data_IF_578841935750
#
_entry.id   IF_578841935750
#
_cell.length_a   1.000
_cell.length_b   1.000
_cell.length_c   1.000
_cell.angle_alpha   90.00
_cell.angle_beta   90.00
_cell.angle_gamma   90.00
#
_symmetry.space_group_name_H-M   'P 1'
#
loop_
_entity.id
_entity.type
_entity.pdbx_description
1 polymer ?
#
# COMPACT_ATOMS: atom_id res chain seq x y z
N UNK A 1 27.06 -21.12 16.13
CA UNK A 1 28.01 -21.94 15.43
C UNK A 1 28.65 -20.41 14.12
N UNK A 2 30.00 -20.38 14.84
CA UNK A 2 30.71 -19.28 14.03
C UNK A 2 31.98 -19.67 12.41
N UNK A 3 31.06 -19.31 11.39
CA UNK A 3 31.67 -19.52 10.01
C UNK A 3 33.08 -19.51 10.18
N UNK A 4 34.18 -20.06 9.55
CA UNK A 4 35.88 -20.54 9.85
C UNK A 4 36.47 -18.34 9.20
N UNK A 5 35.06 -17.71 8.15
CA UNK A 5 35.78 -16.47 8.03
C UNK A 5 35.38 -15.50 8.57
N UNK A 6 34.97 -15.46 9.93
CA UNK A 6 34.41 -14.24 10.70
C UNK A 6 35.04 -14.27 12.03
N UNK A 7 35.76 -13.14 11.76
CA UNK A 7 36.69 -12.47 13.56
C UNK A 7 36.12 -12.69 14.21
N UNK A 8 36.23 -13.03 15.33
CA UNK A 8 35.40 -12.53 16.76
C UNK A 8 35.98 -10.72 17.17
N UNK A 9 34.81 -10.24 17.77
CA UNK A 9 34.93 -8.78 18.06
C UNK A 9 34.91 -8.56 19.66
N UNK A 10 34.50 -9.26 20.17
CA UNK A 10 34.93 -9.58 21.95
C UNK A 10 36.18 -10.96 21.99
N UNK A 11 36.37 -10.58 23.45
CA UNK A 11 37.51 -11.19 23.93
C UNK A 11 36.91 -12.13 25.23
N UNK A 12 37.49 -12.99 25.78
CA UNK A 12 36.73 -13.78 26.57
C UNK A 12 36.66 -12.64 28.32
N UNK A 13 36.07 -12.65 28.83
CA UNK A 13 35.76 -11.75 30.15
C UNK A 13 35.10 -10.45 29.76
N UNK A 14 34.83 -9.87 28.36
CA UNK A 14 34.34 -8.61 28.01
C UNK A 14 32.81 -8.66 28.85
N UNK A 15 32.24 -7.12 29.06
CA UNK A 15 31.03 -6.79 28.77
C UNK A 15 30.19 -6.93 27.85
N UNK A 16 29.34 -7.54 27.39
CA UNK A 16 28.20 -7.48 26.00
C UNK A 16 26.87 -7.02 26.55
N UNK A 17 26.64 -5.95 25.92
CA UNK A 17 24.97 -5.94 25.76
C UNK A 17 24.09 -6.83 25.01
N UNK A 18 23.03 -6.79 25.26
CA UNK A 18 22.03 -7.56 24.33
C UNK A 18 21.74 -7.12 23.06
N UNK A 19 22.07 -7.66 21.54
CA UNK A 19 21.91 -7.47 20.53
C UNK A 19 23.22 -6.66 20.12
N UNK A 20 24.12 -6.82 20.61
CA UNK A 20 25.73 -6.64 20.38
C UNK A 20 26.04 -7.82 19.47
N UNK A 21 27.34 -7.09 18.49
CA UNK A 21 27.48 -8.11 17.60
C UNK A 21 29.10 -8.91 18.21
N UNK A 22 28.91 -10.35 18.11
CA UNK A 22 30.14 -10.69 18.55
C UNK A 22 31.38 -11.11 17.57
N UNK A 23 30.63 -11.06 16.22
CA UNK A 23 31.35 -11.89 15.03
C UNK A 23 30.99 -10.55 14.01
N UNK A 24 31.88 -10.43 13.26
CA UNK A 24 32.17 -9.30 11.75
C UNK A 24 31.16 -10.25 10.67
N UNK A 25 30.28 -9.66 10.17
CA UNK A 25 29.33 -10.21 9.02
C UNK A 25 27.86 -9.39 9.73
N UNK A 26 27.20 -9.50 8.52
CA UNK A 26 26.02 -8.77 8.35
C UNK A 26 25.05 -9.39 9.41
N UNK A 27 24.02 -8.46 10.23
CA UNK A 27 23.21 -9.36 10.85
C UNK A 27 22.01 -9.46 10.65
N UNK A 28 21.19 -10.37 11.23
CA UNK A 28 19.79 -10.34 10.73
C UNK A 28 19.05 -9.63 11.02
N UNK A 29 18.56 -8.67 9.84
CA UNK A 29 17.53 -7.62 10.76
C UNK A 29 16.28 -8.00 11.26
N UNK A 30 15.59 -9.15 11.17
CA UNK A 30 14.38 -9.48 12.09
C UNK A 30 14.71 -9.87 13.45
N UNK A 31 16.42 -10.22 13.96
CA UNK A 31 16.97 -10.40 15.23
C UNK A 31 17.28 -9.09 15.87
N UNK A 32 17.94 -8.08 14.88
CA UNK A 32 17.71 -6.70 14.97
C UNK A 32 16.42 -6.23 15.72
N UNK A 33 15.23 -6.53 14.90
CA UNK A 33 13.96 -5.43 15.34
C UNK A 33 13.38 -6.14 16.37
N UNK A 34 13.41 -8.05 16.64
CA UNK A 34 13.44 -8.41 18.08
C UNK A 34 14.06 -7.84 19.43
N UNK A 35 15.38 -7.79 19.48
CA UNK A 35 16.33 -7.72 20.41
C UNK A 35 16.62 -5.69 20.52
N UNK A 36 16.77 -4.65 19.52
CA UNK A 36 17.07 -3.56 19.81
C UNK A 36 15.79 -2.93 19.16
N UNK A 37 14.80 -2.91 18.79
CA UNK A 37 13.63 -2.49 18.34
C UNK A 37 13.52 -2.05 16.80
N UNK A 38 12.76 -1.06 17.19
CA UNK A 38 11.94 -0.73 15.22
C UNK A 38 12.95 0.36 14.87
N UNK A 39 13.25 1.54 15.73
CA UNK A 39 14.37 2.25 15.15
C UNK A 39 15.41 1.83 14.74
N UNK A 40 16.44 1.00 15.88
CA UNK A 40 17.90 0.21 15.16
C UNK A 40 17.64 -0.47 14.22
N UNK A 41 16.55 -1.26 13.45
CA UNK A 41 16.83 -2.01 12.58
C UNK A 41 16.11 -0.95 11.94
N UNK A 42 15.86 0.10 11.75
CA UNK A 42 15.48 1.03 10.76
C UNK A 42 17.08 1.88 10.24
N UNK A 43 17.89 1.78 11.24
CA UNK A 43 19.15 2.60 11.16
C UNK A 43 19.84 1.44 10.31
N UNK A 44 20.40 0.17 10.77
CA UNK A 44 20.97 -0.45 10.47
C UNK A 44 20.73 -1.19 9.17
N UNK A 45 19.35 -1.17 8.71
CA UNK A 45 18.85 -1.32 7.14
C UNK A 45 19.16 -0.29 5.81
N UNK A 46 19.05 1.14 6.68
CA UNK A 46 19.56 1.78 5.87
C UNK A 46 21.04 2.49 5.64
N UNK A 47 21.84 1.95 6.82
CA UNK A 47 23.48 1.17 6.58
C UNK A 47 23.96 0.27 6.30
N UNK A 48 23.35 -0.55 6.33
CA UNK A 48 23.62 -1.69 4.93
C UNK A 48 23.30 -1.45 3.50
N UNK A 49 22.21 -0.90 2.86
CA UNK A 49 22.23 -0.32 2.04
C UNK A 49 22.55 0.42 1.41
N UNK A 50 23.25 1.92 2.14
CA UNK A 50 24.02 2.78 1.71
C UNK A 50 25.05 2.52 1.68
N UNK A 51 25.65 1.84 2.26
CA UNK A 51 27.06 0.93 2.12
C UNK A 51 27.37 0.12 0.89
N UNK A 52 26.44 -0.45 0.89
CA UNK A 52 26.53 -1.23 -0.61
C UNK A 52 26.64 -0.13 -1.71
N UNK A 53 25.66 0.82 -1.30
CA UNK A 53 26.24 1.70 -2.89
C UNK A 53 26.89 2.53 -3.01
N UNK A 54 27.43 2.86 -1.77
CA UNK A 54 28.97 3.84 -1.14
C UNK A 54 30.02 2.64 -2.36
N UNK A 55 30.11 1.50 -1.63
CA UNK A 55 30.94 0.53 -2.32
C UNK A 55 30.97 0.84 -4.24
N UNK A 56 29.71 0.69 -4.23
CA UNK A 56 29.76 0.90 -5.85
C UNK A 56 30.23 2.64 -6.59
N UNK A 57 30.24 3.26 -5.88
CA UNK A 57 30.60 4.84 -6.10
C UNK A 57 29.40 5.48 -6.04
N UNK A 58 28.10 4.68 -5.98
CA UNK A 58 26.79 5.81 -6.28
C UNK A 58 26.48 6.34 -4.73
N UNK A 59 26.23 7.64 -5.07
CA UNK A 59 25.59 8.09 -4.00
C UNK A 59 24.17 8.35 -4.02
N UNK A 60 23.36 8.04 -2.85
CA UNK A 60 22.14 8.23 -2.49
C UNK A 60 21.72 8.97 -1.27
N UNK A 61 21.12 9.81 -1.09
CA UNK A 61 20.38 10.44 -0.32
C UNK A 61 19.93 9.68 0.91
N UNK A 62 20.32 9.42 2.22
CA UNK A 62 19.42 8.60 3.11
C UNK A 62 17.92 8.42 3.42
N UNK A 63 17.12 9.67 3.08
CA UNK A 63 15.88 10.11 2.59
C UNK A 63 15.36 8.82 1.60
N UNK A 64 15.83 8.55 1.13
CA UNK A 64 15.12 7.64 -0.29
C UNK A 64 14.89 6.36 0.69
N UNK A 65 15.68 6.07 0.87
CA UNK A 65 16.18 4.43 1.59
C UNK A 65 15.17 4.55 3.10
N UNK A 66 15.19 5.19 3.62
CA UNK A 66 14.20 5.78 4.65
C UNK A 66 13.12 5.74 4.79
N UNK A 67 12.63 6.02 3.45
CA UNK A 67 11.12 5.89 2.75
C UNK A 67 11.09 4.75 2.58
N UNK A 68 11.60 3.60 2.17
CA UNK A 68 11.35 2.63 2.15
C UNK A 68 11.84 1.74 3.25
N UNK A 69 12.47 1.61 3.99
CA UNK A 69 12.56 0.52 4.77
C UNK A 69 11.37 1.00 6.37
N UNK A 70 10.77 2.61 6.27
CA UNK A 70 9.64 2.63 6.91
C UNK A 70 8.31 2.20 6.30
N UNK A 71 7.92 2.27 5.23
CA UNK A 71 6.83 0.96 4.69
C UNK A 71 7.27 -0.62 4.57
N UNK A 72 8.34 -1.17 4.42
CA UNK A 72 8.74 -3.03 5.19
C UNK A 72 8.75 -2.62 6.76
N UNK A 73 8.27 -2.09 7.62
CA UNK A 73 8.00 -1.78 9.03
C UNK A 73 6.81 -1.29 9.51
N UNK A 74 6.18 -0.90 8.48
CA UNK A 74 4.59 -0.50 8.41
C UNK A 74 3.90 -1.21 9.24
N UNK A 75 3.79 -2.48 9.28
CA UNK A 75 2.25 -3.54 9.78
C UNK A 75 3.19 -3.98 10.83
N UNK A 76 1.86 -4.53 11.70
CA UNK A 76 2.18 -4.93 13.07
C UNK A 76 1.69 -6.02 12.78
N UNK A 77 1.93 -7.34 13.37
CA UNK A 77 1.22 -8.65 13.50
C UNK A 77 0.67 -8.46 15.38
N UNK A 78 -0.54 -9.09 15.06
CA UNK A 78 -1.25 -9.69 16.28
C UNK A 78 -0.83 -10.72 17.07
N UNK A 79 -0.23 -10.23 18.29
CA UNK A 79 -0.34 -12.05 19.14
C UNK A 79 -1.20 -12.35 20.10
N UNK A 80 -1.90 -11.21 21.13
CA UNK A 80 -3.22 -11.14 21.39
C UNK A 80 -3.93 -10.51 21.44
N UNK A 81 -5.32 -10.37 20.87
CA UNK A 81 -6.42 -9.72 20.37
C UNK A 81 -7.15 -9.27 21.45
N UNK A 82 -6.92 -9.87 22.87
CA UNK A 82 -7.63 -9.64 24.49
C UNK A 82 -9.27 -8.82 23.94
N UNK A 83 -9.28 -7.65 24.30
CA UNK A 83 -10.95 -7.29 24.05
C UNK A 83 -10.98 -6.48 22.95
N UNK A 84 -9.85 -6.71 21.45
CA UNK A 84 -10.13 -5.62 20.39
C UNK A 84 -11.06 -6.90 19.22
N UNK A 85 -11.66 -6.24 18.45
CA UNK A 85 -11.79 -7.00 17.16
C UNK A 85 -11.06 -7.43 16.17
N UNK A 86 -9.76 -7.58 16.86
CA UNK A 86 -8.66 -8.19 15.81
C UNK A 86 -8.14 -9.57 15.68
N UNK A 87 -8.18 -10.88 15.24
CA UNK A 87 -7.82 -11.71 14.52
C UNK A 87 -6.70 -12.17 14.76
N UNK A 88 -6.66 -13.20 15.76
CA UNK A 88 -5.04 -13.61 15.97
C UNK A 88 -4.44 -13.72 14.50
N UNK A 89 -2.69 -13.43 14.71
CA UNK A 89 -1.96 -13.33 13.75
C UNK A 89 -2.75 -12.27 12.48
N UNK A 90 -3.05 -11.20 12.23
CA UNK A 90 -3.59 -10.40 11.27
C UNK A 90 -2.25 -9.76 11.44
N UNK A 91 -2.26 -9.17 9.99
CA UNK A 91 -1.80 -7.82 9.94
C UNK A 91 -2.01 -6.63 9.81
N UNK A 92 -1.94 -5.91 10.77
CA UNK A 92 -2.22 -4.60 10.51
C UNK A 92 -1.88 -3.13 10.67
N UNK A 93 -1.97 -2.14 9.81
CA UNK A 93 -1.58 -1.03 10.16
C UNK A 93 -0.93 -0.12 11.70
N UNK A 94 0.58 -0.18 11.77
CA UNK A 94 0.54 0.18 12.95
C UNK A 94 -0.09 1.90 13.77
N UNK A 95 -0.41 2.28 12.37
CA UNK A 95 -1.07 3.59 12.85
C UNK A 95 -2.79 3.39 13.46
N UNK A 96 -3.58 2.29 12.51
CA UNK A 96 -4.33 1.98 13.30
C UNK A 96 -4.49 0.90 14.10
N UNK A 97 -3.97 0.08 14.40
CA UNK A 97 -3.56 -0.35 15.59
C UNK A 97 -3.26 0.44 16.98
N UNK A 98 -2.41 1.73 16.81
CA UNK A 98 -2.31 2.50 17.68
C UNK A 98 -3.86 3.18 18.15
N UNK A 99 -4.45 3.78 17.04
CA UNK A 99 -5.63 4.18 16.99
C UNK A 99 -6.90 3.31 17.28
N UNK A 100 -6.70 2.26 17.47
CA UNK A 100 -7.91 1.51 18.12
C UNK A 100 -7.46 1.36 19.39
N UNK A 101 -6.24 0.66 19.78
CA UNK A 101 -5.85 0.39 21.16
C UNK A 101 -5.78 1.78 21.88
N UNK A 102 -5.84 2.98 21.32
CA UNK A 102 -5.94 4.07 22.08
C UNK A 102 -7.31 4.51 22.62
N UNK A 103 -8.49 3.95 21.71
CA UNK A 103 -9.92 3.48 22.08
C UNK A 103 -10.34 2.68 23.40
N UNK A 104 -10.04 1.29 22.89
CA UNK A 104 -9.91 0.37 24.27
C UNK A 104 -9.58 0.67 25.27
N UNK A 105 -8.59 1.29 25.54
CA UNK A 105 -7.55 2.27 26.45
C UNK A 105 -8.52 3.00 27.61
N UNK A 106 -9.54 4.27 26.57
CA UNK A 106 -10.22 5.24 26.94
C UNK A 106 -11.29 4.36 27.48
N UNK A 107 -11.87 3.65 26.88
CA UNK A 107 -13.06 2.63 27.08
C UNK A 107 -12.63 1.56 28.46
N UNK A 108 -11.79 1.52 29.39
CA UNK A 108 -10.99 1.08 30.35
C UNK A 108 -11.03 -0.55 29.90
N UNK A 109 -10.76 -1.02 29.06
CA UNK A 109 -10.87 -2.53 28.21
C UNK A 109 -9.04 -2.97 28.14
N UNK A 110 -9.09 -3.88 27.93
CA UNK A 110 -7.44 -4.16 27.92
C UNK A 110 -6.81 -4.46 26.10
N UNK A 111 -5.74 -3.42 25.78
CA UNK A 111 -5.69 -2.77 24.68
C UNK A 111 -4.96 -4.70 23.98
N UNK A 112 -5.03 -4.79 22.66
CA UNK A 112 -4.38 -5.78 21.77
C UNK A 112 -2.81 -5.64 22.01
N UNK A 113 -2.14 -7.04 22.26
CA UNK A 113 -1.03 -7.12 21.87
C UNK A 113 -0.54 -7.46 20.54
N UNK A 114 0.82 -6.65 20.17
CA UNK A 114 1.03 -6.82 18.61
C UNK A 114 2.52 -6.71 19.02
N UNK A 115 2.89 -7.56 17.71
CA UNK A 115 4.40 -6.67 17.38
C UNK A 115 4.76 -6.38 16.15
N UNK A 116 6.05 -5.75 15.91
CA UNK A 116 6.19 -4.84 14.36
C UNK A 116 6.47 -6.17 13.51
N UNK A 117 6.57 -6.44 12.25
CA UNK A 117 6.54 -7.39 11.43
C UNK A 117 7.43 -6.92 10.35
N UNK A 118 8.55 -7.07 10.35
CA UNK A 118 9.77 -6.43 8.81
C UNK A 118 9.28 -7.22 7.98
N UNK A 119 9.07 -6.72 6.64
CA UNK A 119 8.31 -7.38 5.18
C UNK A 119 9.53 -7.15 4.04
N UNK A 120 10.10 -7.95 3.21
CA UNK A 120 10.45 -7.58 2.32
C UNK A 120 9.37 -6.13 1.34
N UNK A 121 10.41 -5.88 0.24
CA UNK A 121 9.91 -4.61 -0.23
C UNK A 121 8.65 -5.35 -0.97
N UNK A 122 8.91 -6.31 -1.95
CA UNK A 122 7.84 -6.39 -2.31
C UNK A 122 6.54 -7.28 -2.22
N UNK A 123 6.50 -8.42 -0.76
CA UNK A 123 5.39 -8.31 0.35
C UNK A 123 5.36 -6.91 0.79
N UNK A 124 5.17 -5.72 0.95
CA UNK A 124 5.24 -5.27 2.15
C UNK A 124 4.45 -3.81 0.45
N UNK A 125 4.91 -3.84 -1.03
CA UNK A 125 4.05 -3.49 -1.39
C UNK A 125 3.01 -3.95 -2.23
N UNK A 126 2.56 -5.19 -1.58
CA UNK A 126 1.50 -6.12 -1.83
C UNK A 126 0.33 -6.17 -1.07
N UNK A 127 1.26 -6.14 0.33
CA UNK A 127 0.41 -5.79 1.93
C UNK A 127 -0.52 -4.10 1.86
N UNK A 128 -0.50 -3.81 1.16
CA UNK A 128 -1.30 -2.19 1.18
C UNK A 128 -2.84 -2.53 1.21
N UNK A 129 -3.33 -1.07 1.71
CA UNK A 129 -4.62 -1.38 1.68
C UNK A 129 -5.08 -0.56 0.10
N UNK A 130 -4.91 -0.40 -0.49
CA UNK A 130 -5.71 -0.43 -2.13
C UNK A 130 -5.18 -1.60 -2.88
N UNK A 131 -6.19 -2.21 -3.25
CA UNK A 131 -5.84 -3.85 -4.14
C UNK A 131 -6.24 -3.04 -5.29
N UNK A 132 -6.32 -2.15 -5.74
CA UNK A 132 -5.68 -1.26 -7.45
C UNK A 132 -4.48 -1.35 -7.48
N UNK A 133 -3.83 -0.93 -6.59
CA UNK A 133 -2.34 -0.19 -6.76
C UNK A 133 -1.72 -1.93 -6.41
N UNK A 134 -1.74 -2.40 -5.52
CA UNK A 134 -1.40 -4.25 -5.62
C UNK A 134 -1.56 -4.70 -7.19
N UNK A 135 -2.46 -4.89 -7.48
CA UNK A 135 -3.13 -5.59 -8.85
C UNK A 135 -1.95 -4.73 -10.13
N UNK A 136 -1.63 -3.39 -9.73
CA UNK A 136 -1.29 -3.03 -10.80
C UNK A 136 0.47 -3.10 -10.79
N UNK A 137 0.34 -4.04 -9.72
CA UNK A 137 2.40 -3.82 -9.43
C UNK A 137 2.42 -5.42 -9.75
N UNK A 138 1.97 -6.47 -9.13
CA UNK A 138 2.39 -8.00 -9.33
C UNK A 138 1.31 -8.83 -9.10
N UNK A 139 1.28 -9.88 -9.34
CA UNK A 139 0.39 -10.96 -9.51
C UNK A 139 -1.30 -10.28 -9.47
N UNK A 140 -1.48 -9.69 -10.31
CA UNK A 140 -3.14 -9.63 -10.82
C UNK A 140 -3.73 -10.05 -10.70
N UNK A 141 -3.66 -11.36 -11.26
CA UNK A 141 -4.74 -12.24 -11.13
C UNK A 141 -5.42 -12.26 -9.84
N UNK A 142 -4.47 -12.82 -8.50
CA UNK A 142 -4.20 -13.36 -7.39
C UNK A 142 -5.15 -12.32 -6.67
N UNK A 143 -5.06 -10.85 -6.58
CA UNK A 143 -4.59 -9.89 -5.88
C UNK A 143 -6.59 -9.45 -6.30
N UNK A 144 -7.00 -9.57 -7.81
CA UNK A 144 -8.27 -9.23 -7.94
C UNK A 144 -9.32 -10.34 -7.22
N UNK A 145 -8.80 -11.46 -7.73
CA UNK A 145 -9.62 -12.97 -6.94
C UNK A 145 -9.75 -12.23 -5.43
N UNK A 146 -8.40 -12.24 -4.85
CA UNK A 146 -8.82 -12.08 -3.08
C UNK A 146 -10.08 -11.14 -3.02
N UNK A 147 -9.70 -9.82 -3.76
CA UNK A 147 -10.40 -8.49 -3.48
C UNK A 147 -11.81 -8.98 -3.52
N UNK A 148 -11.92 -9.44 -4.94
CA UNK A 148 -13.56 -10.17 -5.38
C UNK A 148 -14.57 -10.74 -4.14
N UNK A 149 -13.30 -12.28 -3.83
CA UNK A 149 -13.66 -12.55 -2.80
C UNK A 149 -13.86 -12.32 -1.16
N UNK A 150 -13.15 -11.21 -0.94
CA UNK A 150 -13.16 -10.11 0.24
C UNK A 150 -14.32 -9.04 0.35
N UNK A 151 -14.61 -8.76 -0.67
CA UNK A 151 -15.55 -7.69 -1.47
C UNK A 151 -15.08 -6.41 -1.18
N UNK A 152 -13.89 -6.50 -1.38
CA UNK A 152 -12.73 -5.21 -0.92
C UNK A 152 -13.35 -4.17 -1.72
N UNK A 153 -13.56 -2.87 -0.73
CA UNK A 153 -13.86 -1.55 -1.42
C UNK A 153 -12.48 -0.49 -1.25
N UNK A 154 -12.21 -0.39 -2.31
CA UNK A 154 -10.93 0.24 -2.86
C UNK A 154 -11.30 2.32 -2.35
N UNK A 155 -10.69 2.98 -1.13
CA UNK A 155 -10.63 4.16 -0.69
C UNK A 155 -10.21 5.44 -1.94
N UNK A 156 -9.56 4.95 -2.89
CA UNK A 156 -8.87 5.66 -3.70
C UNK A 156 -8.24 6.40 -3.29
N UNK A 157 -7.48 6.66 -1.59
CA UNK A 157 -6.81 7.30 -1.46
C UNK A 157 -5.41 7.96 -2.00
N UNK A 158 -4.94 6.92 -2.43
CA UNK A 158 -3.32 7.16 -2.98
C UNK A 158 -3.71 8.02 -4.30
N UNK A 159 -2.03 8.05 -4.78
CA UNK A 159 -2.19 8.48 -6.24
C UNK A 159 -1.89 7.60 -7.39
N UNK A 160 -1.74 6.63 -7.39
CA UNK A 160 -1.63 5.67 -8.11
C UNK A 160 -3.23 5.10 -8.46
N UNK A 161 -3.79 4.65 -7.78
CA UNK A 161 -5.38 4.56 -7.59
C UNK A 161 -6.16 5.39 -8.93
N UNK A 162 -5.98 6.90 -8.46
CA UNK A 162 -6.68 7.58 -8.98
C UNK A 162 -5.97 8.25 -10.50
N UNK A 163 -4.93 7.82 -10.91
CA UNK A 163 -4.59 7.68 -12.02
C UNK A 163 -4.93 6.43 -13.12
N UNK A 164 -4.71 5.83 -12.47
CA UNK A 164 -5.25 4.10 -13.21
C UNK A 164 -6.71 4.59 -13.49
N UNK A 165 -7.85 5.57 -12.78
CA UNK A 165 -9.30 5.53 -13.18
C UNK A 165 -9.34 6.61 -13.98
N UNK A 166 -8.16 7.22 -14.38
CA UNK A 166 -8.30 8.66 -14.64
C UNK A 166 -8.58 9.72 -13.90
N UNK A 167 -9.03 10.07 -12.83
CA UNK A 167 -9.57 10.68 -11.61
C UNK A 167 -8.24 11.58 -11.75
N UNK A 168 -8.37 12.93 -10.98
CA UNK A 168 -7.75 13.87 -10.01
C UNK A 168 -6.46 12.96 -8.94
N UNK A 169 -5.72 13.37 -8.77
CA UNK A 169 -4.60 12.61 -7.77
C UNK A 169 -4.97 13.52 -6.39
N UNK A 170 -5.57 12.98 -5.48
CA UNK A 170 -5.38 13.99 -4.23
C UNK A 170 -4.15 14.69 -3.50
N UNK A 171 -3.48 15.75 -4.49
CA UNK A 171 -2.68 16.60 -4.13
C UNK A 171 -2.18 17.64 -5.47
N UNK A 172 -2.29 18.68 -4.86
CA UNK A 172 -2.48 20.13 -5.60
C UNK A 172 -3.63 20.52 -5.72
N UNK A 173 -3.88 20.42 -7.28
CA UNK A 173 -5.29 20.85 -7.79
C UNK A 173 -6.35 20.26 -7.25
N UNK A 174 -6.11 18.54 -6.53
CA UNK A 174 -7.30 17.63 -6.54
C UNK A 174 -7.17 17.53 -5.46
N UNK A 175 -6.67 18.16 -4.15
CA UNK A 175 -6.56 18.21 -3.12
C UNK A 175 -8.25 19.10 -2.35
N UNK A 176 -8.87 18.35 -1.52
CA UNK A 176 -9.83 18.98 -0.51
C UNK A 176 -9.46 20.61 -0.32
N UNK A 177 -8.59 20.65 0.34
CA UNK A 177 -8.00 22.49 0.52
C UNK A 177 -8.15 23.18 -0.39
N UNK A 178 -7.85 22.53 -1.72
CA UNK A 178 -7.61 23.71 -3.07
C UNK A 178 -8.98 23.51 -3.62
N UNK A 179 -9.44 22.63 -3.58
CA UNK A 179 -10.87 22.73 -3.99
C UNK A 179 -11.93 23.78 -3.71
N UNK A 180 -11.84 23.77 -2.51
CA UNK A 180 -12.14 24.92 -1.34
C UNK A 180 -11.84 25.70 -1.36
N UNK A 181 -11.27 26.34 -1.64
CA UNK A 181 -9.91 27.74 -2.01
C UNK A 181 -10.30 27.90 -3.34
N UNK A 182 -11.06 27.54 -4.79
CA UNK A 182 -11.28 28.00 -5.68
C UNK A 182 -12.24 29.39 -5.45
N UNK A 183 -12.06 30.50 -5.78
CA UNK A 183 -12.83 31.74 -5.31
C UNK A 183 -14.01 31.95 -6.40
N UNK A 184 -15.10 31.85 -5.75
CA UNK A 184 -16.32 31.99 -6.49
C UNK A 184 -16.08 33.36 -6.84
N UNK A 185 -16.12 33.87 -8.34
CA UNK A 185 -16.25 35.62 -8.95
C UNK A 185 -17.57 35.54 -8.48
N UNK A 186 -17.79 37.21 -7.81
CA UNK A 186 -19.47 37.74 -7.60
C UNK A 186 -20.08 37.79 -9.52
N UNK A 187 -20.52 37.27 -9.55
CA UNK A 187 -21.87 37.45 -10.71
C UNK A 187 -21.14 36.26 -11.72
N UNK A 188 -20.00 35.34 -11.78
CA UNK A 188 -19.77 34.14 -12.42
C UNK A 188 -21.34 33.14 -12.05
N UNK A 189 -22.40 33.13 -13.26
CA UNK A 189 -23.32 32.10 -13.27
C UNK A 189 -22.26 30.91 -13.33
N UNK A 190 -22.69 29.98 -12.37
CA UNK A 190 -22.40 28.44 -12.54
C UNK A 190 -22.46 28.08 -13.64
N UNK A 191 -20.51 28.03 -14.68
CA UNK A 191 -20.49 27.22 -15.30
C UNK A 191 -20.31 25.56 -14.68
N UNK A 192 -20.79 25.44 -14.60
CA UNK A 192 -21.41 23.82 -14.65
C UNK A 192 -20.95 23.07 -15.92
N UNK A 193 -20.25 22.44 -15.95
CA UNK A 193 -19.88 21.54 -16.82
C UNK A 193 -19.17 22.20 -17.83
N UNK A 194 -17.78 22.51 -18.06
CA UNK A 194 -16.36 22.25 -18.49
C UNK A 194 -16.49 20.09 -18.18
N UNK A 195 -17.65 19.42 -18.64
CA UNK A 195 -17.55 18.00 -19.29
C UNK A 195 -16.65 17.51 -19.21
N UNK A 196 -15.85 16.72 -18.51
CA UNK A 196 -15.01 15.75 -18.68
C UNK A 196 -16.48 14.46 -18.13
N UNK A 197 -16.20 13.66 -18.96
CA UNK A 197 -17.84 12.88 -19.60
C UNK A 197 -17.72 12.25 -18.18
N UNK A 198 -18.94 12.78 -17.29
CA UNK A 198 -19.14 11.37 -16.02
C UNK A 198 -20.40 10.83 -17.20
N UNK A 199 -20.32 9.21 -17.19
CA UNK A 199 -21.13 7.77 -17.40
C UNK A 199 -22.64 8.81 -17.55
N UNK A 200 -23.29 8.80 -18.33
CA UNK A 200 -24.67 9.08 -17.70
C UNK A 200 -25.34 7.83 -16.67
N UNK A 201 -26.18 8.91 -16.28
CA UNK A 201 -26.82 8.17 -14.91
C UNK A 201 -28.39 7.87 -16.02
N UNK A 202 -28.57 6.76 -16.05
CA UNK A 202 -30.11 6.77 -16.27
C UNK A 202 -30.66 7.64 -15.87
N UNK A 203 -31.53 8.31 -16.89
CA UNK A 203 -32.58 8.90 -17.04
C UNK A 203 -32.34 10.55 -17.81
N UNK A 204 -32.40 10.41 -19.05
CA UNK A 204 -32.86 10.87 -19.88
C UNK A 204 -33.28 10.33 -21.58
N UNK A 205 -34.40 9.77 -21.43
CA UNK A 205 -35.03 9.90 -23.10
C UNK A 205 -35.04 10.80 -23.80
N UNK A 206 -33.97 10.83 -24.98
CA UNK A 206 -34.33 12.17 -26.00
C UNK A 206 -33.45 11.55 -26.87
N UNK A 207 -34.34 11.30 -28.06
CA UNK A 207 -34.12 10.84 -29.21
C UNK A 207 -33.13 11.50 -29.55
N UNK A 208 -32.24 10.33 -30.27
CA UNK A 208 -31.00 10.55 -31.00
C UNK A 208 -31.26 9.22 -31.77
N UNK A 209 -32.06 10.12 -33.26
CA UNK A 209 -32.22 9.50 -34.53
C UNK A 209 -30.79 8.88 -35.02
N UNK A 210 -30.43 8.30 -35.21
CA UNK A 210 -28.85 7.91 -36.21
C UNK A 210 -28.68 6.30 -35.46
N UNK A 211 -28.56 6.04 -34.14
CA UNK A 211 -27.18 4.67 -34.12
C UNK A 211 -28.26 3.73 -33.62
N UNK A 212 -28.04 2.69 -34.13
CA UNK A 212 -28.83 1.06 -34.46
C UNK A 212 -28.29 0.68 -32.57
N UNK A 213 -29.57 0.37 -32.08
CA UNK A 213 -29.14 -0.43 -30.91
C UNK A 213 -28.18 -1.99 -31.04
N UNK A 214 -27.36 -2.02 -29.89
CA UNK A 214 -26.22 -3.29 -30.04
C UNK A 214 -27.03 -4.38 -30.09
N UNK A 215 -28.33 -4.77 -29.91
CA UNK A 215 -29.36 -5.92 -30.48
C UNK A 215 -29.76 -6.01 -31.81
N UNK A 216 -29.95 -5.21 -32.81
CA UNK A 216 -29.90 -4.52 -34.16
C UNK A 216 -28.81 -5.13 -34.63
N UNK A 217 -27.44 -4.47 -34.11
CA UNK A 217 -25.98 -5.21 -34.80
C UNK A 217 -25.94 -6.41 -34.64
N UNK A 218 -26.37 -7.30 -33.82
CA UNK A 218 -26.26 -9.12 -33.72
C UNK A 218 -27.20 -9.50 -33.83
N UNK A 219 -28.64 -8.74 -34.66
CA UNK A 219 -29.14 -9.21 -35.54
C UNK A 219 -28.66 -9.37 -37.19
N UNK A 220 -28.70 -8.26 -37.43
CA UNK A 220 -27.46 -8.03 -38.62
C UNK A 220 -26.49 -9.11 -39.07
N UNK A 221 -25.86 -9.21 -37.83
CA UNK A 221 -24.81 -10.52 -38.09
C UNK A 221 -24.82 -11.23 -38.18
N UNK A 222 -26.22 -11.87 -37.98
CA UNK A 222 -26.84 -13.27 -38.04
C UNK A 222 -27.47 -13.83 -39.00
N UNK A 223 -27.46 -12.74 -39.61
CA UNK A 223 -28.62 -13.06 -41.33
C UNK A 223 -27.10 -13.51 -42.71
N UNK A 224 -25.84 -13.42 -42.73
CA UNK A 224 -25.11 -13.48 -43.47
C UNK A 224 -24.38 -15.04 -43.43
N UNK A 225 -25.36 -15.97 -42.61
CA UNK A 225 -24.58 -17.10 -42.32
C UNK A 225 -25.21 -18.15 -43.08
N UNK A 226 -26.03 -17.96 -43.85
CA UNK A 226 -26.91 -19.41 -44.31
C UNK A 226 -27.39 -19.47 -46.11
N UNK A 227 -26.25 -18.46 -46.74
CA UNK A 227 -26.04 -18.84 -48.30
C UNK A 227 -25.09 -19.31 -48.62
N UNK A 228 -24.60 -20.52 -48.44
CA UNK A 228 -23.65 -21.41 -49.73
C UNK A 228 -23.70 -22.48 -49.02
N UNK A 229 -24.61 -23.27 -48.87
CA UNK A 229 -24.34 -25.11 -49.62
C UNK A 229 -25.45 -25.55 -50.26
N UNK A 230 -25.51 -25.49 -51.61
CA UNK A 230 -26.04 -26.31 -52.49
C UNK A 230 -24.71 -26.85 -53.94
#
# INVERSE_FOLDING_TARGET
MVLRRQTLLVNQGDSVEAGQALTTGPKDPKEVLQINGVRTCQEYLVDEVQKTYRDQGVEVHDKHVEMIVRQMLRRVRIVRPNDSDFLPNELIDATLFRVINQGIVKDGKTPAEGRPELMGITKASLATDSWLSAASFQETTRVLTEAAMKKSTDALSGLKENVIIGTLIPAGTGSEAYQKLVPSLPGAQEVSEIGFATAPTESEESENEGLPNPAQWLAMLGEEGDEETE
#
